data_IF_225601856486
#
_entry.id   IF_225601856486
#
_cell.length_a   1.000
_cell.length_b   1.000
_cell.length_c   1.000
_cell.angle_alpha   90.00
_cell.angle_beta   90.00
_cell.angle_gamma   90.00
#
_symmetry.space_group_name_H-M   'P 1'
#
loop_
_entity.id
_entity.type
_entity.pdbx_description
1 polymer ?
#
# COMPACT_ATOMS: atom_id res chain seq x y z
N UNK A 1 6.40 10.04 -12.24
CA UNK A 1 6.73 9.14 -11.32
C UNK A 1 7.14 10.06 -10.04
N UNK A 2 8.46 10.92 -10.46
CA UNK A 2 8.65 11.60 -9.69
C UNK A 2 8.37 12.21 -8.37
N UNK A 3 6.97 13.28 -9.19
CA UNK A 3 6.23 14.04 -8.34
C UNK A 3 5.44 13.57 -7.80
N UNK A 4 4.93 12.18 -8.15
CA UNK A 4 4.16 11.51 -7.23
C UNK A 4 4.85 10.95 -5.87
N UNK A 5 6.09 10.80 -6.03
CA UNK A 5 6.97 10.58 -5.28
C UNK A 5 6.88 11.43 -4.13
N UNK A 6 7.19 12.64 -4.26
CA UNK A 6 7.40 13.66 -3.73
C UNK A 6 6.14 13.94 -3.13
N UNK A 7 4.85 14.17 -3.71
CA UNK A 7 4.09 14.21 -2.74
C UNK A 7 3.84 13.15 -1.65
N UNK A 8 3.90 12.08 -2.16
CA UNK A 8 3.71 10.71 -0.93
C UNK A 8 4.55 11.55 0.00
N UNK A 9 6.33 11.89 0.13
CA UNK A 9 6.96 12.06 0.82
C UNK A 9 6.23 13.42 1.90
N UNK A 10 5.62 14.24 1.70
CA UNK A 10 5.08 15.66 1.59
C UNK A 10 4.18 14.82 2.95
N UNK A 11 3.36 13.88 2.52
CA UNK A 11 2.31 13.38 2.94
C UNK A 11 2.16 12.60 3.73
N UNK A 12 3.49 11.79 4.11
CA UNK A 12 4.17 10.97 5.30
C UNK A 12 4.54 12.06 6.30
N UNK A 13 4.64 13.11 6.42
CA UNK A 13 5.01 14.27 7.14
C UNK A 13 4.26 15.06 7.83
N UNK A 14 3.30 15.24 6.74
CA UNK A 14 1.76 15.54 7.40
C UNK A 14 1.13 15.05 8.32
N UNK A 15 1.43 13.36 7.52
CA UNK A 15 0.56 12.75 8.83
C UNK A 15 1.56 12.32 10.14
N UNK A 16 3.07 12.14 10.27
CA UNK A 16 3.47 12.39 11.48
C UNK A 16 3.30 13.24 12.09
N UNK A 17 3.24 14.80 12.00
CA UNK A 17 2.86 15.63 12.65
C UNK A 17 1.77 15.83 12.80
N UNK A 18 0.64 15.55 12.28
CA UNK A 18 -1.11 15.61 12.35
C UNK A 18 -0.97 14.83 13.52
N UNK A 19 -0.74 13.19 13.41
CA UNK A 19 -0.71 12.40 14.42
C UNK A 19 -0.31 12.21 15.76
N UNK A 20 0.93 13.39 15.93
CA UNK A 20 1.96 13.56 17.10
C UNK A 20 1.25 14.51 17.99
N UNK A 21 0.46 15.46 16.80
CA UNK A 21 -0.30 16.58 17.20
C UNK A 21 -1.96 16.47 17.92
N UNK A 22 -2.27 15.48 17.05
CA UNK A 22 -3.56 15.34 17.58
C UNK A 22 -3.64 13.56 17.64
N UNK A 23 -3.61 12.91 18.52
CA UNK A 23 -3.35 11.29 18.80
C UNK A 23 -4.90 10.92 18.43
N UNK A 24 -5.74 11.79 18.53
CA UNK A 24 -7.34 11.12 18.17
C UNK A 24 -7.18 10.94 16.57
N UNK A 25 -6.33 11.31 15.96
CA UNK A 25 -6.49 11.27 14.54
C UNK A 25 -6.03 9.88 13.81
N UNK A 26 -5.59 9.49 14.95
CA UNK A 26 -4.88 7.83 14.44
C UNK A 26 -5.97 6.82 14.14
N UNK A 27 -6.97 7.04 14.95
CA UNK A 27 -8.18 6.07 14.79
C UNK A 27 -9.28 6.63 13.81
N UNK A 28 -8.74 7.79 13.16
CA UNK A 28 -9.80 7.94 12.22
C UNK A 28 -9.28 7.22 11.02
N UNK A 29 -10.59 6.40 10.20
CA UNK A 29 -9.83 5.62 9.52
C UNK A 29 -10.23 6.40 7.68
N UNK A 30 -9.91 6.56 6.82
CA UNK A 30 -10.34 7.07 5.20
C UNK A 30 -11.60 6.37 5.27
N UNK A 31 -12.74 6.98 4.52
CA UNK A 31 -14.31 7.15 4.49
C UNK A 31 -14.62 5.95 4.05
N UNK A 32 -13.51 4.34 3.93
CA UNK A 32 -13.76 3.07 3.38
C UNK A 32 -13.04 2.18 4.15
N UNK A 33 -13.84 1.28 4.31
CA UNK A 33 -13.18 0.06 5.16
C UNK A 33 -12.44 -0.40 4.78
N UNK A 34 -11.50 -0.55 3.40
CA UNK A 34 -10.25 -1.15 2.98
C UNK A 34 -9.33 -0.53 2.78
N UNK A 35 -9.37 0.90 3.08
CA UNK A 35 -8.93 2.25 3.16
C UNK A 35 -8.02 3.05 3.96
N UNK A 36 -7.00 2.53 4.54
CA UNK A 36 -6.88 3.47 6.11
C UNK A 36 -5.68 3.71 5.30
N UNK A 37 -4.97 5.00 6.15
CA UNK A 37 -4.15 5.47 5.84
C UNK A 37 -2.90 4.77 6.22
N UNK A 38 -2.76 3.66 7.48
CA UNK A 38 -1.69 2.91 7.44
C UNK A 38 -1.46 2.04 6.14
N UNK A 39 -2.57 1.56 5.29
CA UNK A 39 -2.94 0.87 4.27
C UNK A 39 -2.28 1.30 3.30
N UNK A 40 -2.08 2.69 3.23
CA UNK A 40 -1.66 3.67 1.53
C UNK A 40 -0.16 3.54 2.55
N UNK A 41 0.62 3.95 4.22
CA UNK A 41 1.75 4.30 4.27
C UNK A 41 2.50 2.98 3.93
N UNK A 42 1.54 1.63 4.13
CA UNK A 42 2.56 0.35 3.93
C UNK A 42 2.17 0.15 2.23
N UNK A 43 1.55 0.73 1.43
CA UNK A 43 1.65 0.45 -0.07
C UNK A 43 3.08 1.28 -0.63
N UNK A 44 3.08 2.60 0.22
CA UNK A 44 4.23 3.43 -0.28
C UNK A 44 5.31 2.79 0.28
N UNK A 45 5.77 1.71 1.31
CA UNK A 45 6.68 1.05 1.81
C UNK A 45 7.05 -0.29 0.82
N UNK A 46 6.12 -0.73 0.23
CA UNK A 46 6.50 -2.41 -0.59
C UNK A 46 6.91 -1.61 -1.13
N UNK A 47 5.92 -0.46 -2.33
CA UNK A 47 6.60 0.58 -3.27
C UNK A 47 8.17 0.41 -3.44
N UNK A 48 8.30 1.29 -2.53
CA UNK A 48 10.00 2.13 -1.96
C UNK A 48 10.56 0.69 -2.06
N UNK A 49 10.46 -0.41 -1.31
CA UNK A 49 11.19 -1.40 -1.16
C UNK A 49 11.31 -2.37 -2.61
N UNK A 50 10.45 -2.40 -3.36
CA UNK A 50 10.61 -3.02 -4.79
C UNK A 50 11.26 -1.85 -5.57
N UNK A 51 11.27 -0.64 -5.66
CA UNK A 51 12.37 0.63 -6.35
C UNK A 51 13.35 0.17 -5.38
N UNK A 52 13.85 0.19 -4.16
CA UNK A 52 15.47 -0.27 -3.77
C UNK A 52 16.19 -1.14 -4.43
N UNK A 53 15.26 -2.64 -4.35
CA UNK A 53 15.91 -3.30 -5.24
C UNK A 53 16.43 -3.75 -6.72
N UNK A 54 15.63 -2.58 -7.25
CA UNK A 54 16.20 -1.95 -8.30
C UNK A 54 15.10 -3.12 -9.30
N UNK A 55 14.47 -2.63 -9.90
CA UNK A 55 13.83 -2.59 -11.58
C UNK A 55 14.18 -2.17 -12.69
N UNK A 56 14.16 -3.27 -13.53
CA UNK A 56 14.92 -2.48 -15.10
C UNK A 56 14.12 -1.53 -15.41
N UNK A 57 14.67 -0.07 -16.13
CA UNK A 57 13.75 0.97 -16.69
C UNK A 57 13.69 1.56 -15.61
N UNK A 58 13.70 1.23 -14.28
CA UNK A 58 13.15 2.17 -12.93
C UNK A 58 14.53 2.54 -12.17
N UNK A 59 15.03 3.83 -12.18
CA UNK A 59 15.96 4.38 -11.02
C UNK A 59 15.49 6.08 -10.56
N UNK A 60 14.88 5.81 -9.75
CA UNK A 60 14.44 6.85 -8.74
C UNK A 60 14.84 7.15 -7.47
N UNK A 61 15.94 8.18 -7.48
CA UNK A 61 16.62 8.28 -5.97
C UNK A 61 15.98 8.54 -5.03
N UNK A 62 14.66 9.10 -5.33
CA UNK A 62 13.26 9.88 -4.58
C UNK A 62 12.99 8.56 -3.45
N UNK A 63 13.32 7.86 -4.32
CA UNK A 63 12.35 6.31 -3.50
C UNK A 63 13.19 5.91 -2.10
N UNK A 64 14.97 6.58 -1.95
CA UNK A 64 15.30 6.17 -1.01
C UNK A 64 14.54 7.28 0.05
N UNK A 65 14.65 8.03 -0.19
CA UNK A 65 13.73 9.60 0.88
C UNK A 65 12.54 9.05 1.34
N UNK A 66 11.75 8.91 0.05
CA UNK A 66 10.26 8.15 0.66
C UNK A 66 10.58 6.92 1.74
N UNK A 67 11.20 6.38 1.53
CA UNK A 67 11.30 4.76 2.12
C UNK A 67 11.51 5.36 3.21
N UNK A 68 12.28 6.33 3.53
CA UNK A 68 13.40 6.89 5.24
C UNK A 68 12.29 7.47 5.91
N UNK A 69 11.44 8.21 5.14
CA UNK A 69 10.64 9.20 5.90
C UNK A 69 8.98 8.50 5.97
N UNK A 70 8.72 7.54 5.04
CA UNK A 70 7.70 6.58 5.68
C UNK A 70 7.83 5.47 6.60
N UNK A 71 9.10 5.06 6.72
CA UNK A 71 9.62 4.33 7.42
C UNK A 71 9.97 5.14 8.81
N UNK A 72 10.36 6.31 8.81
CA UNK A 72 10.26 6.96 9.96
C UNK A 72 8.79 7.15 10.67
N UNK A 73 7.77 7.35 9.98
CA UNK A 73 6.32 7.67 10.31
C UNK A 73 6.17 6.44 10.90
N UNK A 74 6.20 5.38 10.01
CA UNK A 74 5.65 3.64 11.31
C UNK A 74 6.54 3.66 12.68
N UNK A 75 7.67 4.08 12.36
CA UNK A 75 8.56 3.36 13.99
C UNK A 75 8.07 4.82 14.60
N UNK A 76 8.00 6.18 14.56
CA UNK A 76 7.38 6.84 15.72
C UNK A 76 6.33 6.58 16.00
N UNK A 77 5.26 6.69 15.01
CA UNK A 77 4.14 6.30 15.78
C UNK A 77 3.72 4.98 16.78
N UNK A 78 4.93 3.71 16.18
CA UNK A 78 4.67 2.43 16.89
C UNK A 78 4.95 2.60 18.10
N UNK A 79 6.59 3.58 17.97
CA UNK A 79 7.42 3.51 19.69
C UNK A 79 6.26 4.37 20.77
N UNK A 80 5.64 5.56 19.99
CA UNK A 80 4.67 6.49 20.86
C UNK A 80 3.80 5.87 21.60
N UNK A 81 2.39 5.03 20.52
CA UNK A 81 1.75 4.18 21.17
C UNK A 81 2.30 3.36 21.49
N UNK A 82 3.19 2.57 22.52
CA UNK A 82 4.16 1.63 22.76
C UNK A 82 3.58 0.21 22.66
N UNK A 83 3.42 -0.16 21.16
CA UNK A 83 3.59 -1.28 20.55
C UNK A 83 5.23 -2.06 20.17
N UNK A 84 5.30 -2.87 21.21
CA UNK A 84 6.29 -3.28 20.89
C UNK A 84 6.36 -4.31 19.72
N UNK A 85 7.48 -4.08 18.93
CA UNK A 85 7.51 -4.74 18.35
C UNK A 85 7.41 -6.21 18.19
N UNK A 86 6.24 -6.95 18.12
CA UNK A 86 6.10 -8.39 18.01
C UNK A 86 6.91 -9.41 16.92
N UNK A 87 7.75 -10.30 17.17
CA UNK A 87 8.54 -11.15 15.99
C UNK A 87 7.15 -11.52 14.77
N UNK A 88 6.93 -11.32 13.89
CA UNK A 88 5.94 -11.68 12.88
C UNK A 88 5.80 -13.20 12.95
N UNK A 89 4.29 -13.67 13.26
CA UNK A 89 3.54 -14.82 13.28
C UNK A 89 3.62 -15.23 11.63
N UNK A 90 3.20 -14.29 10.54
CA UNK A 90 3.06 -14.59 9.38
C UNK A 90 3.79 -13.85 8.45
N UNK A 91 4.07 -13.87 7.39
CA UNK A 91 4.59 -13.29 6.47
C UNK A 91 4.35 -12.45 5.52
N UNK A 92 3.83 -11.17 5.36
CA UNK A 92 2.58 -10.33 4.20
C UNK A 92 3.29 -11.39 2.64
N UNK A 93 4.20 -11.64 2.42
CA UNK A 93 4.94 -11.68 1.07
C UNK A 93 5.33 -13.47 1.32
N UNK A 94 4.96 -14.17 0.31
CA UNK A 94 5.64 -15.62 1.00
C UNK A 94 6.18 -15.91 -0.71
N UNK A 95 6.67 -16.84 -0.50
CA UNK A 95 7.50 -17.14 -2.06
C UNK A 95 6.91 -17.71 -2.89
N UNK A 96 5.36 -18.06 -2.72
CA UNK A 96 4.48 -18.51 -3.84
C UNK A 96 4.24 -16.91 -4.07
N UNK A 97 3.39 -15.72 -3.82
CA UNK A 97 2.94 -14.57 -3.62
C UNK A 97 4.33 -13.93 -4.54
N UNK A 98 5.51 -13.82 -3.79
CA UNK A 98 6.48 -13.30 -4.73
C UNK A 98 7.02 -13.95 -6.00
N UNK A 99 6.58 -15.30 -6.40
CA UNK A 99 6.86 -15.78 -7.75
C UNK A 99 5.83 -14.68 -8.50
N UNK A 100 4.35 -15.01 -8.39
CA UNK A 100 3.33 -14.41 -8.96
C UNK A 100 3.68 -13.01 -8.83
N UNK A 101 4.19 -11.74 -7.99
CA UNK A 101 4.20 -10.76 -8.14
C UNK A 101 5.43 -10.61 -9.38
N UNK A 102 6.38 -11.19 -9.21
CA UNK A 102 7.69 -11.51 -10.62
C UNK A 102 7.24 -11.33 -12.08
N UNK A 103 6.42 -12.42 -11.95
CA UNK A 103 5.50 -12.92 -13.29
C UNK A 103 4.83 -11.50 -13.97
N UNK A 104 4.10 -10.90 -13.09
CA UNK A 104 3.25 -10.16 -12.82
C UNK A 104 4.15 -8.49 -13.41
N UNK A 105 5.09 -8.32 -13.09
CA UNK A 105 5.53 -7.03 -13.32
C UNK A 105 6.74 -7.67 -14.33
N UNK A 106 7.26 -9.24 -14.51
CA UNK A 106 7.84 -9.19 -16.29
C UNK A 106 6.90 -8.82 -17.26
N UNK A 107 5.15 -9.38 -16.76
CA UNK A 107 4.59 -8.96 -18.44
C UNK A 107 4.35 -7.35 -18.28
N UNK A 108 4.83 -6.61 -17.48
CA UNK A 108 4.75 -5.01 -17.95
C UNK A 108 6.07 -4.77 -17.50
N UNK A 109 7.09 -5.64 -18.61
CA UNK A 109 8.72 -5.32 -18.51
C UNK A 109 9.18 -4.57 -18.06
N UNK A 110 8.98 -5.22 -16.58
CA UNK A 110 9.93 -4.69 -15.10
C UNK A 110 10.52 -5.86 -14.52
N UNK A 111 11.91 -5.95 -14.69
CA UNK A 111 12.72 -6.95 -14.53
C UNK A 111 13.26 -7.04 -12.99
N UNK A 112 13.78 -7.85 -12.59
CA UNK A 112 14.37 -7.34 -11.52
C UNK A 112 15.42 -7.03 -11.77
N UNK A 113 16.93 -6.84 -11.33
CA UNK A 113 18.25 -6.84 -11.56
C UNK A 113 19.25 -7.46 -10.91
N UNK A 114 18.56 -8.24 -10.04
CA UNK A 114 19.39 -9.24 -9.08
C UNK A 114 18.66 -10.18 -8.75
N UNK A 115 19.37 -11.55 -9.31
CA UNK A 115 18.85 -12.70 -9.03
C UNK A 115 18.80 -13.13 -7.38
N UNK A 116 18.96 -12.33 -6.30
CA UNK A 116 18.58 -12.65 -4.89
C UNK A 116 17.60 -11.27 -4.57
N UNK A 117 16.48 -11.07 -5.46
CA UNK A 117 15.55 -9.85 -5.10
C UNK A 117 14.76 -10.50 -3.84
N UNK A 118 13.95 -11.56 -3.97
CA UNK A 118 13.39 -11.98 -2.79
C UNK A 118 13.73 -11.63 -1.78
N UNK A 119 14.89 -12.75 -1.56
CA UNK A 119 15.89 -12.50 -0.25
C UNK A 119 16.01 -10.94 0.37
N UNK A 120 16.17 -10.48 -0.70
CA UNK A 120 16.76 -8.58 -0.78
C UNK A 120 15.37 -7.81 0.20
N UNK A 121 14.73 -8.54 -0.83
CA UNK A 121 13.24 -7.41 -0.59
C UNK A 121 12.95 -7.99 0.99
N UNK A 122 12.68 -9.58 1.86
CA UNK A 122 12.71 -9.73 2.49
C UNK A 122 13.85 -9.11 3.74
N UNK A 123 14.91 -8.85 3.70
CA UNK A 123 15.35 -8.07 4.06
C UNK A 123 14.97 -6.69 4.92
N UNK A 124 14.98 -5.97 3.36
CA UNK A 124 13.85 -4.49 3.79
C UNK A 124 12.96 -4.21 4.38
N UNK A 125 12.01 -6.06 4.27
CA UNK A 125 10.64 -5.98 4.44
C UNK A 125 10.77 -6.03 6.34
N UNK A 126 11.98 -6.28 7.19
CA UNK A 126 12.12 -6.46 8.45
C UNK A 126 12.56 -4.74 8.53
N UNK A 127 12.83 -3.76 7.91
CA UNK A 127 12.95 -2.85 8.84
C UNK A 127 11.69 -2.41 8.97
N UNK A 128 10.54 -2.00 8.28
CA UNK A 128 9.25 -1.58 8.32
C UNK A 128 7.84 -2.52 8.91
N UNK A 129 7.50 -4.15 8.18
CA UNK A 129 6.96 -4.75 8.63
C UNK A 129 6.57 -4.77 10.17
N UNK A 130 7.30 -5.07 11.44
CA UNK A 130 7.52 -4.91 12.40
C UNK A 130 6.55 -3.72 13.16
N UNK A 131 6.72 -2.94 12.69
CA UNK A 131 6.13 -1.39 12.90
C UNK A 131 4.68 -1.37 12.50
N UNK A 132 4.58 -1.58 11.07
CA UNK A 132 3.26 -1.42 10.67
C UNK A 132 2.21 -2.62 11.04
N UNK A 133 2.58 -3.97 11.63
CA UNK A 133 1.70 -4.90 12.13
C UNK A 133 1.29 -4.79 13.29
N UNK A 134 2.42 -3.84 14.01
CA UNK A 134 2.04 -3.49 15.61
C UNK A 134 0.63 -2.20 15.54
N UNK A 135 1.04 -1.62 15.19
CA UNK A 135 -0.13 -0.42 14.19
C UNK A 135 -1.34 -1.00 14.24
N UNK A 136 -1.08 -1.99 12.95
CA UNK A 136 -2.67 -2.57 12.45
C UNK A 136 -3.43 -3.20 13.45
N UNK A 137 -2.48 -4.16 14.36
CA UNK A 137 -2.66 -4.86 15.81
C UNK A 137 -3.61 -3.98 16.63
N UNK A 138 -2.91 -2.53 17.10
CA UNK A 138 -3.34 -2.01 17.88
C UNK A 138 -4.59 -0.91 17.38
N UNK A 139 -5.04 -0.40 16.52
CA UNK A 139 -5.64 -0.18 15.13
C UNK A 139 -6.81 -0.77 15.08
N UNK A 140 -6.93 -2.29 14.90
CA UNK A 140 -7.77 -3.02 14.46
C UNK A 140 -7.92 -2.56 13.02
N UNK A 141 -6.88 -2.41 12.25
CA UNK A 141 -7.33 -2.11 11.22
C UNK A 141 -6.13 -3.10 9.61
N UNK A 142 -6.40 -3.45 8.89
CA UNK A 142 -6.66 -4.55 7.69
C UNK A 142 -4.95 -3.67 7.03
N UNK A 143 -4.16 -4.29 7.28
CA UNK A 143 -2.77 -4.39 6.07
C UNK A 143 -3.13 -4.73 4.50
N UNK A 144 -2.79 -3.87 3.49
CA UNK A 144 -3.04 -4.27 2.43
C UNK A 144 -1.67 -5.22 2.00
N UNK A 145 -2.42 -6.67 1.57
CA UNK A 145 -1.42 -7.49 1.36
C UNK A 145 -0.81 -7.02 0.10
N UNK A 146 0.40 -7.84 -0.75
CA UNK A 146 1.05 -7.18 -1.87
C UNK A 146 0.37 -8.29 -3.45
N UNK A 147 -0.18 -8.29 -3.35
CA UNK A 147 -1.35 -9.11 -4.41
C UNK A 147 -2.56 -9.03 -4.21
N UNK A 148 -3.36 -7.85 -5.22
CA UNK A 148 -4.42 -7.84 -5.07
C UNK A 148 -5.63 -9.39 -5.05
N UNK A 149 -6.27 -9.04 -4.13
CA UNK A 149 -7.11 -10.44 -4.30
C UNK A 149 -7.53 -10.49 -5.34
N UNK A 150 -8.50 -11.55 -6.36
CA UNK A 150 -8.51 -12.29 -7.25
C UNK A 150 -9.73 -11.08 -7.93
N UNK A 151 -10.92 -10.48 -7.09
CA UNK A 151 -11.90 -9.75 -7.23
C UNK A 151 -11.96 -8.82 -6.35
N UNK A 152 -11.48 -7.68 -6.17
CA UNK A 152 -11.83 -6.85 -5.03
C UNK A 152 -13.05 -5.86 -6.05
N UNK A 153 -13.91 -6.40 -5.36
CA UNK A 153 -14.60 -4.94 -5.93
C UNK A 153 -14.62 -4.07 -4.83
N UNK A 154 -14.88 -2.76 -5.87
CA UNK A 154 -14.36 -1.35 -5.13
C UNK A 154 -15.45 -0.64 -4.75
N UNK A 155 -14.96 0.52 -3.37
CA UNK A 155 -16.02 0.46 -2.53
C UNK A 155 -17.51 1.35 -3.31
N UNK A 156 -17.10 1.86 -4.79
CA UNK A 156 -17.77 3.00 -5.37
C UNK A 156 -18.76 1.75 -6.00
N UNK A 157 -18.29 0.79 -6.25
CA UNK A 157 -19.03 -0.37 -7.48
C UNK A 157 -19.97 -1.20 -5.99
N UNK A 158 -19.66 -0.80 -4.76
CA UNK A 158 -20.90 -1.30 -4.05
C UNK A 158 -21.24 -0.51 -3.14
N UNK A 159 -22.76 -0.47 -2.57
CA UNK A 159 -23.43 0.18 -1.71
C UNK A 159 -23.90 -0.73 -0.79
N UNK A 160 -24.21 -0.81 0.77
CA UNK A 160 -24.86 -1.49 1.40
C UNK A 160 -26.68 -1.42 1.11
N UNK A 161 -27.19 -0.20 0.80
CA UNK A 161 -28.33 0.24 -0.15
C UNK A 161 -28.56 -0.79 -1.56
N UNK A 162 -28.02 -1.66 -1.94
CA UNK A 162 -27.65 -2.37 -3.30
C UNK A 162 -28.33 -3.26 -3.84
N UNK A 163 -28.19 -4.06 -2.15
CA UNK A 163 -29.49 -5.29 -2.56
C UNK A 163 -31.16 -4.78 -1.96
N UNK A 164 -31.54 -3.29 -2.17
CA UNK A 164 -32.60 -2.78 -2.11
C UNK A 164 -33.06 -2.00 -3.22
N UNK A 165 -31.90 -1.65 -4.31
CA UNK A 165 -31.60 -0.86 -4.79
C UNK A 165 -31.70 -2.35 -6.77
N UNK A 166 -33.35 -2.16 -6.75
CA UNK A 166 -33.43 -2.83 -7.82
C UNK A 166 -32.71 -2.19 -9.45
N UNK A 167 -32.31 -0.95 -9.52
CA UNK A 167 -31.85 -0.42 -10.67
C UNK A 167 -30.05 -0.31 -10.81
N UNK A 168 -29.70 -0.89 -9.40
CA UNK A 168 -27.87 -0.34 -9.16
C UNK A 168 -26.78 -1.33 -10.40
N UNK A 169 -27.72 -2.62 -10.59
CA UNK A 169 -26.64 -3.52 -11.14
C UNK A 169 -26.18 -2.87 -12.74
N UNK A 170 -27.71 -2.43 -13.65
CA UNK A 170 -28.01 -2.40 -14.47
C UNK A 170 -26.93 -1.03 -14.81
N UNK A 171 -26.72 -0.07 -14.09
CA UNK A 171 -26.35 1.46 -14.09
C UNK A 171 -24.93 1.25 -13.63
N UNK A 172 -24.78 -0.07 -12.63
CA UNK A 172 -23.43 -0.44 -12.51
C UNK A 172 -22.31 -0.67 -13.71
N UNK A 173 -22.78 -1.08 -14.66
CA UNK A 173 -22.16 -2.09 -16.12
C UNK A 173 -22.32 -0.78 -16.26
N UNK A 174 -23.26 0.40 -17.24
CA UNK A 174 -23.18 1.34 -17.71
C UNK A 174 -21.87 2.14 -17.79
N UNK A 175 -21.64 2.58 -15.92
CA UNK A 175 -20.74 3.39 -15.56
C UNK A 175 -19.65 2.73 -15.50
N UNK A 176 -19.04 1.37 -15.28
CA UNK A 176 -17.83 0.88 -15.59
C UNK A 176 -17.55 0.58 -17.06
N UNK A 177 -18.47 0.55 -18.22
CA UNK A 177 -17.99 0.75 -19.01
C UNK A 177 -17.54 1.94 -19.22
N UNK A 178 -18.14 3.44 -19.11
CA UNK A 178 -17.58 4.86 -19.42
C UNK A 178 -16.53 4.97 -18.62
N UNK A 179 -16.03 4.53 -17.88
CA UNK A 179 -15.05 4.51 -17.16
C UNK A 179 -13.63 3.47 -17.80
N UNK A 180 -14.28 2.72 -17.85
CA UNK A 180 -12.90 1.68 -19.27
C UNK A 180 -12.46 1.92 -20.34
N UNK A 181 -13.52 2.47 -21.10
CA UNK A 181 -13.80 3.39 -22.08
C UNK A 181 -12.79 4.77 -22.09
N UNK A 182 -13.06 5.44 -20.54
CA UNK A 182 -11.97 6.75 -21.08
C UNK A 182 -10.74 6.58 -20.58
N UNK A 183 -10.37 5.55 -19.52
CA UNK A 183 -9.09 4.34 -19.84
C UNK A 183 -8.05 4.35 -20.94
N UNK A 184 -8.79 3.88 -21.81
CA UNK A 184 -8.67 3.10 -23.06
C UNK A 184 -8.36 4.52 -24.12
N UNK A 185 -8.79 5.74 -23.99
CA UNK A 185 -8.82 6.88 -24.63
C UNK A 185 -7.96 8.10 -24.30
N UNK A 186 -6.79 8.06 -22.92
CA UNK A 186 -6.13 8.83 -22.26
C UNK A 186 -4.42 8.43 -23.29
N UNK A 187 -4.65 9.75 -23.57
CA UNK A 187 -3.51 9.56 -24.92
C UNK A 187 -2.04 9.38 -24.13
#
# INVERSE_FOLDING_TARGET
MRHILRNWELWCADILESHFSYPALLHYRSQHERQSWLAALTTMLDLCSLLLIGLDGLDLPTSRFLFAIARHTAVDLAQVYLTSPRKLTSERLSSEDFLHLREDLEKLGLNFRRADAEQQLAEIRKLYEPFIWNLADYLHFDLSPWLPETHPVDDWQTSGWDHFAAWSSTKMEEIVHLVLERYRNLP
#
